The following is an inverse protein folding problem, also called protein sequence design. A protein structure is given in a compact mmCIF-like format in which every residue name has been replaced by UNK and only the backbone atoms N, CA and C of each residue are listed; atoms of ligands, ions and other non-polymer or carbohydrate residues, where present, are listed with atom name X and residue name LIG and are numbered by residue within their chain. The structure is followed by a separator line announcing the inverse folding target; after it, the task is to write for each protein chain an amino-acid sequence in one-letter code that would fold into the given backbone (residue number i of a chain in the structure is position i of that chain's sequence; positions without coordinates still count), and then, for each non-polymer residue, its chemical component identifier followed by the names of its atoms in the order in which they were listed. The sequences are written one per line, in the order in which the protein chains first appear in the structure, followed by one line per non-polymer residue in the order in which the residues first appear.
data_IF_827718273523
#
_entry.id   IF_827718273523
#
_cell.length_a   1.000
_cell.length_b   1.000
_cell.length_c   1.000
_cell.angle_alpha   90.00
_cell.angle_beta   90.00
_cell.angle_gamma   90.00
#
_symmetry.space_group_name_H-M   'P 1'
#
loop_
_entity.id
_entity.type
_entity.pdbx_description
1 polymer ?
#
# COMPACT_ATOMS: atom_id res chain seq x y z
N UNK A 1 5.03 3.63 27.51
CA UNK A 1 4.29 2.08 28.02
C UNK A 1 5.38 0.83 27.55
N UNK A 2 5.41 0.17 28.80
CA UNK A 2 6.38 -1.11 28.66
C UNK A 2 5.65 -1.77 27.92
N UNK A 3 6.79 -2.74 28.08
CA UNK A 3 5.71 -4.14 26.74
C UNK A 3 5.17 -5.58 27.76
N UNK A 4 5.55 -4.96 29.07
CA UNK A 4 4.27 -6.00 29.92
C UNK A 4 2.86 -5.40 30.14
N UNK A 5 3.16 -3.69 30.34
CA UNK A 5 1.77 -3.06 29.89
C UNK A 5 0.70 -3.33 28.81
N UNK A 6 2.04 -3.34 27.65
CA UNK A 6 0.87 -3.25 26.27
C UNK A 6 0.67 -4.75 26.26
N UNK A 7 1.33 -6.02 26.96
CA UNK A 7 1.06 -7.44 27.02
C UNK A 7 -0.56 -7.80 27.45
N UNK A 8 -0.70 -6.56 28.91
CA UNK A 8 -1.92 -6.79 29.54
C UNK A 8 -3.02 -6.47 29.05
N UNK A 9 -2.87 -5.59 27.91
CA UNK A 9 -3.66 -4.52 27.71
C UNK A 9 -4.27 -5.13 26.41
N UNK A 10 -3.87 -6.26 25.57
CA UNK A 10 -3.82 -6.78 24.40
C UNK A 10 -4.88 -8.40 25.40
N UNK A 11 -4.51 -8.76 25.98
CA UNK A 11 -5.30 -9.97 27.09
C UNK A 11 -6.27 -9.55 27.43
N UNK A 12 -6.35 -8.44 28.32
CA UNK A 12 -7.47 -7.76 28.60
C UNK A 12 -8.76 -7.30 27.24
N UNK A 13 -8.34 -6.81 26.27
CA UNK A 13 -8.65 -6.76 24.93
C UNK A 13 -9.13 -7.89 24.35
N UNK A 14 -8.56 -8.91 24.45
CA UNK A 14 -8.96 -10.33 23.57
C UNK A 14 -10.05 -10.78 24.38
N UNK A 15 -10.12 -11.13 26.10
CA UNK A 15 -10.85 -11.55 26.91
C UNK A 15 -12.71 -10.16 26.86
N UNK A 16 -12.14 -9.41 26.57
CA UNK A 16 -13.37 -8.37 26.75
C UNK A 16 -14.06 -8.72 25.21
N UNK A 17 -13.21 -9.43 24.06
CA UNK A 17 -13.54 -8.92 23.07
C UNK A 17 -13.81 -7.46 22.10
N UNK A 18 -12.83 -6.86 22.73
CA UNK A 18 -12.99 -5.30 21.84
C UNK A 18 -13.09 -5.07 20.62
N UNK A 19 -13.74 -4.80 20.19
CA UNK A 19 -13.64 -4.34 18.72
C UNK A 19 -13.26 -3.14 18.29
N UNK A 20 -12.52 -2.48 19.21
CA UNK A 20 -11.79 -1.25 19.73
C UNK A 20 -10.74 -1.12 20.47
N UNK A 21 -9.25 -0.43 19.84
CA UNK A 21 -8.17 -0.57 20.45
C UNK A 21 -7.15 0.64 20.07
N UNK A 22 -7.08 1.59 21.08
CA UNK A 22 -6.66 2.67 20.89
C UNK A 22 -4.96 2.55 21.79
N UNK A 23 -3.76 2.12 21.00
CA UNK A 23 -2.50 2.18 21.47
C UNK A 23 -1.71 3.32 20.97
N UNK A 24 -2.87 4.75 20.44
CA UNK A 24 -2.03 5.79 19.80
C UNK A 24 -0.89 6.54 21.09
N UNK A 25 0.44 7.32 20.89
CA UNK A 25 0.84 8.19 21.11
C UNK A 25 1.39 7.16 22.87
N UNK A 26 1.84 6.06 22.50
CA UNK A 26 2.68 5.05 23.79
C UNK A 26 3.88 5.37 23.66
N UNK A 27 4.58 5.44 22.41
CA UNK A 27 6.00 5.28 22.81
C UNK A 27 6.48 3.94 22.05
N UNK A 28 5.61 2.98 21.61
CA UNK A 28 5.78 1.74 21.00
C UNK A 28 6.58 1.43 20.07
N UNK A 29 8.25 0.85 20.21
CA UNK A 29 8.93 0.23 19.26
C UNK A 29 8.62 -1.04 19.00
N UNK A 30 7.57 -1.93 19.44
CA UNK A 30 7.07 -2.71 18.88
C UNK A 30 6.03 -3.56 19.17
N UNK A 31 5.53 -4.25 18.53
CA UNK A 31 4.33 -4.95 18.81
C UNK A 31 4.66 -6.70 19.56
N UNK A 32 3.83 -7.05 20.32
CA UNK A 32 3.88 -8.37 20.18
C UNK A 32 3.07 -9.25 19.69
N UNK A 33 3.29 -10.38 19.25
CA UNK A 33 2.36 -11.22 18.47
C UNK A 33 1.19 -11.39 19.20
N UNK A 34 1.53 -11.38 20.70
CA UNK A 34 -0.22 -11.41 21.12
C UNK A 34 -1.30 -10.70 20.23
N UNK A 35 -1.21 -9.59 19.66
CA UNK A 35 -1.62 -8.54 19.63
C UNK A 35 -2.38 -9.35 17.96
N UNK A 36 -2.16 -10.39 17.56
CA UNK A 36 -2.98 -11.12 16.40
C UNK A 36 -4.11 -11.94 16.82
N UNK A 37 -4.25 -11.95 18.27
CA UNK A 37 -5.37 -12.56 18.70
C UNK A 37 -6.22 -12.08 18.71
N UNK A 38 -6.28 -10.65 18.40
CA UNK A 38 -7.33 -9.92 18.42
C UNK A 38 -8.27 -9.46 17.17
N UNK A 39 -8.46 -10.81 16.40
CA UNK A 39 -9.22 -11.11 15.06
C UNK A 39 -10.41 -10.28 14.83
N UNK A 40 -11.11 -9.84 15.91
CA UNK A 40 -12.34 -9.15 15.75
C UNK A 40 -12.06 -7.36 15.95
N UNK A 41 -10.93 -7.23 16.00
CA UNK A 41 -10.74 -5.46 16.37
C UNK A 41 -11.54 -5.15 14.91
N UNK A 42 -12.15 -3.68 14.82
CA UNK A 42 -12.59 -2.81 13.73
C UNK A 42 -11.48 -1.93 13.20
N UNK A 43 -11.27 -1.15 14.86
CA UNK A 43 -10.74 -0.13 15.09
C UNK A 43 -9.03 -0.39 15.77
N UNK A 44 -8.18 0.40 15.20
CA UNK A 44 -7.07 -0.26 15.72
C UNK A 44 -6.41 1.10 15.69
N UNK A 45 -5.72 2.18 16.67
CA UNK A 45 -4.98 2.84 16.42
C UNK A 45 -3.43 2.81 16.77
N UNK A 46 -2.32 3.24 16.06
CA UNK A 46 -1.43 3.08 16.44
C UNK A 46 -0.50 4.26 16.41
N UNK A 47 -1.16 5.66 15.85
CA UNK A 47 -0.49 6.84 15.23
C UNK A 47 0.29 7.11 16.74
N UNK A 48 1.44 7.93 15.97
CA UNK A 48 2.36 8.65 17.08
C UNK A 48 3.59 7.42 18.27
N UNK A 49 3.66 6.14 17.60
CA UNK A 49 4.30 5.21 18.05
C UNK A 49 5.72 5.51 17.00
N UNK A 50 6.40 4.52 17.43
CA UNK A 50 7.72 4.36 17.08
C UNK A 50 8.20 3.08 16.21
N UNK A 51 6.88 2.27 15.38
CA UNK A 51 6.89 1.07 14.78
C UNK A 51 6.96 1.30 13.43
N UNK A 52 7.46 2.44 12.47
CA UNK A 52 7.78 2.41 11.39
C UNK A 52 6.81 2.50 10.20
N UNK A 53 5.55 2.70 10.50
CA UNK A 53 4.32 2.25 9.82
C UNK A 53 3.56 3.17 9.05
N UNK A 54 3.67 3.27 7.65
CA UNK A 54 3.19 4.74 6.77
C UNK A 54 1.47 5.26 7.61
N UNK A 55 1.66 6.61 7.61
CA UNK A 55 0.33 6.92 7.52
C UNK A 55 -0.99 6.41 6.55
N UNK A 56 -0.52 6.27 5.64
CA UNK A 56 -1.59 5.57 4.42
C UNK A 56 -2.32 4.54 4.62
N UNK A 57 -1.09 3.54 5.44
CA UNK A 57 -1.31 2.42 6.23
C UNK A 57 -2.05 2.25 7.82
N UNK A 58 -1.69 3.44 8.50
CA UNK A 58 -2.36 3.71 9.45
C UNK A 58 -3.76 4.39 9.46
N UNK A 59 -3.50 5.37 8.33
CA UNK A 59 -5.23 6.66 8.46
C UNK A 59 -4.59 7.67 9.22
N UNK A 60 -5.09 8.38 8.68
CA UNK A 60 -5.08 10.14 9.20
C UNK A 60 -5.78 10.30 10.39
N UNK A 61 -6.94 10.10 10.75
CA UNK A 61 -7.74 10.46 12.07
C UNK A 61 -8.78 9.11 12.73
N UNK A 62 -9.03 9.20 13.97
CA UNK A 62 -9.85 8.19 14.12
C UNK A 62 -10.67 7.48 13.47
N UNK A 63 -11.50 8.39 12.37
CA UNK A 63 -12.70 8.14 11.45
C UNK A 63 -11.77 7.12 10.23
N UNK A 64 -11.00 7.56 9.98
CA UNK A 64 -10.02 7.35 8.87
C UNK A 64 -8.97 6.18 8.73
N UNK A 65 -9.23 5.77 10.05
CA UNK A 65 -8.12 4.97 10.25
C UNK A 65 -8.01 3.41 9.00
N UNK A 66 -7.05 2.86 8.99
CA UNK A 66 -6.40 1.54 8.19
C UNK A 66 -7.42 0.28 8.85
N UNK A 67 -7.15 -0.77 8.11
CA UNK A 67 -8.21 -2.01 8.76
C UNK A 67 -7.03 -2.68 9.59
N UNK A 68 -7.60 -2.98 10.59
CA UNK A 68 -6.09 -3.83 11.83
C UNK A 68 -5.54 -4.74 11.26
N UNK A 69 -6.04 -5.57 10.39
CA UNK A 69 -5.94 -6.73 9.23
C UNK A 69 -4.54 -6.05 8.61
N UNK A 70 -4.64 -5.56 7.69
CA UNK A 70 -4.18 -4.81 7.03
C UNK A 70 -2.75 -4.14 7.54
N UNK A 71 -3.27 -3.19 8.45
CA UNK A 71 -2.24 -3.03 10.05
C UNK A 71 -1.27 -4.25 10.37
N UNK A 72 -1.45 -4.74 10.89
CA UNK A 72 -1.32 -5.72 11.26
C UNK A 72 0.14 -6.23 10.64
N UNK A 73 -0.74 -7.13 9.25
CA UNK A 73 0.35 -7.64 7.90
C UNK A 73 1.44 -7.03 7.58
N UNK A 74 1.22 -5.71 6.98
CA UNK A 74 2.19 -4.65 7.09
C UNK A 74 3.39 -4.31 8.35
N UNK A 75 2.44 -4.71 9.60
CA UNK A 75 3.61 -4.42 10.56
C UNK A 75 4.83 -5.92 10.57
N UNK A 76 4.19 -6.61 10.40
CA UNK A 76 4.58 -8.22 10.92
C UNK A 76 5.46 -8.36 9.49
N UNK A 77 5.31 -7.96 8.51
CA UNK A 77 5.98 -7.93 6.86
C UNK A 77 7.45 -7.31 7.12
N UNK A 78 7.70 -6.39 8.06
CA UNK A 78 8.96 -5.46 8.01
C UNK A 78 10.15 -6.46 8.89
N UNK A 79 9.69 -7.35 9.81
CA UNK A 79 9.89 -7.97 10.68
C UNK A 79 10.57 -8.83 10.03
N UNK A 80 9.95 -9.47 9.05
CA UNK A 80 10.37 -10.87 7.68
C UNK A 80 11.58 -10.50 6.51
N UNK A 81 12.86 -11.34 7.07
CA UNK A 81 13.92 -10.76 6.21
C UNK A 81 13.36 -10.88 4.42
N UNK A 82 12.02 -11.47 4.09
CA UNK A 82 11.63 -11.52 3.04
C UNK A 82 10.61 -10.31 2.27
N UNK A 83 11.79 -9.29 1.80
CA UNK A 83 11.20 -7.98 1.14
C UNK A 83 10.96 -8.33 -0.31
N UNK A 84 9.30 -8.44 -0.90
CA UNK A 84 9.05 -8.56 -2.11
C UNK A 84 9.30 -7.16 -2.92
N UNK A 85 9.97 -6.84 -3.94
CA UNK A 85 9.63 -5.75 -4.71
C UNK A 85 8.57 -5.13 -5.22
N UNK A 86 8.35 -4.20 -5.25
CA UNK A 86 6.86 -3.62 -5.65
C UNK A 86 7.22 -3.75 -7.04
N UNK A 87 7.90 -3.67 -8.01
CA UNK A 87 8.26 -3.23 -9.11
C UNK A 87 7.13 -2.65 -9.98
N UNK A 88 6.19 -1.92 -9.62
CA UNK A 88 5.36 -1.39 -9.97
C UNK A 88 6.04 0.08 -10.27
N UNK A 89 5.36 0.98 -11.32
CA UNK A 89 5.36 2.33 -11.59
C UNK A 89 4.45 3.07 -12.72
N UNK A 90 4.31 3.91 -12.60
CA UNK A 90 3.37 4.68 -13.37
C UNK A 90 4.25 5.82 -14.42
N UNK A 91 3.76 5.61 -15.31
CA UNK A 91 3.83 6.41 -16.86
C UNK A 91 3.11 7.63 -17.39
N UNK A 92 3.97 9.06 -17.20
CA UNK A 92 2.77 10.09 -17.67
C UNK A 92 3.21 10.34 -18.85
N UNK A 93 2.65 10.20 -19.83
CA UNK A 93 2.65 10.81 -21.46
C UNK A 93 2.55 12.31 -21.39
N UNK A 94 3.43 13.04 -21.30
CA UNK A 94 2.92 14.61 -21.56
C UNK A 94 3.11 15.54 -22.92
N UNK A 95 2.35 15.92 -23.71
CA UNK A 95 2.96 16.78 -24.64
C UNK A 95 1.59 17.32 -24.99
N UNK A 96 2.01 18.10 -26.51
CA UNK A 96 0.61 18.70 -27.05
C UNK A 96 -0.16 17.79 -28.24
N UNK A 97 -1.33 18.53 -27.84
CA UNK A 97 -2.44 17.05 -28.88
C UNK A 97 -1.58 17.17 -30.69
N UNK A 98 -1.64 15.33 -30.85
CA UNK A 98 -1.53 15.06 -32.05
C UNK A 98 -0.22 14.77 -32.59
N UNK A 99 1.01 15.28 -31.30
CA UNK A 99 2.37 14.87 -31.13
C UNK A 99 3.27 13.45 -31.34
N UNK A 100 2.04 12.49 -31.34
CA UNK A 100 2.49 11.20 -31.88
C UNK A 100 2.32 10.13 -30.01
N UNK A 101 1.95 11.05 -29.44
CA UNK A 101 2.26 10.22 -27.74
C UNK A 101 1.29 9.10 -28.27
N UNK A 102 0.34 8.65 -28.80
CA UNK A 102 -0.13 7.28 -28.78
C UNK A 102 0.46 6.49 -29.57
N UNK A 103 0.99 6.79 -30.72
CA UNK A 103 1.65 6.08 -31.49
C UNK A 103 3.09 5.83 -30.90
N UNK A 104 3.76 6.55 -30.08
CA UNK A 104 4.73 6.23 -28.96
C UNK A 104 4.36 4.93 -28.36
N UNK A 105 3.19 5.00 -27.65
CA UNK A 105 3.08 3.86 -26.64
C UNK A 105 2.48 2.64 -27.14
N UNK A 106 1.86 2.60 -28.31
CA UNK A 106 1.49 1.65 -29.31
C UNK A 106 2.85 0.67 -30.06
N UNK A 107 3.73 1.41 -30.13
CA UNK A 107 5.06 1.27 -30.40
C UNK A 107 5.74 0.45 -29.60
N UNK A 108 5.83 1.04 -28.26
CA UNK A 108 5.89 0.67 -26.46
C UNK A 108 5.74 -0.77 -26.12
N UNK A 109 4.29 -0.56 -26.25
CA UNK A 109 3.29 -1.67 -25.62
C UNK A 109 3.33 -3.10 -26.57
N UNK A 110 2.99 -2.76 -27.83
CA UNK A 110 2.76 -3.45 -29.16
C UNK A 110 3.57 -3.65 -30.10
N UNK A 111 4.46 -2.86 -30.16
CA UNK A 111 5.41 -2.83 -31.11
C UNK A 111 4.77 -2.75 -32.55
N UNK A 112 3.49 -2.06 -32.76
CA UNK A 112 2.78 -1.63 -33.77
C UNK A 112 3.17 -0.04 -33.98
N UNK A 113 2.52 0.64 -35.65
CA UNK A 113 2.32 1.84 -35.63
C UNK A 113 1.51 2.19 -36.86
N UNK A 114 0.68 2.97 -36.41
CA UNK A 114 0.03 3.47 -37.88
C UNK A 114 -0.17 4.81 -38.09
N UNK A 115 0.37 4.89 -39.46
CA UNK A 115 0.61 6.54 -39.58
C UNK A 115 -1.14 7.64 -39.79
N UNK A 116 -1.65 6.46 -39.87
CA UNK A 116 -3.41 7.28 -40.37
C UNK A 116 -4.43 7.39 -38.81
N UNK A 117 -3.64 6.64 -37.80
CA UNK A 117 -3.87 7.40 -36.15
C UNK A 117 -4.77 8.61 -35.84
N UNK A 118 -6.14 8.51 -35.93
CA UNK A 118 -6.73 9.31 -35.03
C UNK A 118 -6.33 9.90 -33.80
N UNK A 119 -6.94 11.34 -33.42
CA UNK A 119 -6.63 11.71 -32.46
C UNK A 119 -7.25 10.93 -31.03
N UNK A 120 -6.08 10.33 -29.99
CA UNK A 120 -7.17 9.90 -29.04
C UNK A 120 -8.01 10.81 -28.46
N UNK A 121 -9.46 10.41 -27.83
CA UNK A 121 -10.13 10.94 -26.89
C UNK A 121 -10.05 10.41 -25.74
N UNK A 122 -10.33 11.88 -24.25
CA UNK A 122 -10.14 11.01 -23.05
C UNK A 122 -8.72 10.59 -22.49
N UNK A 123 -8.84 10.14 -21.68
CA UNK A 123 -7.93 9.66 -21.30
C UNK A 123 -7.82 7.62 -20.87
N UNK A 124 -6.33 7.40 -21.29
CA UNK A 124 -6.65 5.94 -21.48
C UNK A 124 -5.76 5.61 -20.77
N UNK A 125 -6.06 4.38 -19.89
CA UNK A 125 -5.23 3.52 -19.06
C UNK A 125 -4.96 2.44 -19.26
N UNK A 126 -3.83 1.98 -20.11
CA UNK A 126 -3.17 0.50 -20.36
C UNK A 126 -2.05 0.11 -19.25
N UNK A 127 -2.33 -0.72 -18.82
CA UNK A 127 -0.95 -1.70 -18.48
C UNK A 127 0.10 -2.51 -19.37
N UNK A 128 1.03 -2.21 -18.97
CA UNK A 128 1.72 -3.04 -19.65
C UNK A 128 3.00 -3.79 -18.36
N UNK A 129 2.58 -5.17 -18.56
CA UNK A 129 3.44 -6.42 -17.77
C UNK A 129 5.12 -6.44 -19.05
N UNK A 130 5.71 -6.77 -17.95
CA UNK A 130 7.37 -6.31 -18.76
C UNK A 130 8.12 -7.75 -17.28
N UNK A 131 8.67 -8.38 -18.54
CA UNK A 131 9.95 -8.85 -17.94
C UNK A 131 11.88 -7.91 -17.85
N UNK A 132 12.37 -7.53 -17.05
CA UNK A 132 13.37 -6.71 -17.32
C UNK A 132 14.24 -8.01 -15.90
N UNK A 133 15.61 -8.25 -16.43
CA UNK A 133 16.37 -9.25 -15.81
C UNK A 133 15.88 -10.39 -14.99
N UNK A 134 15.02 -10.95 -15.57
CA UNK A 134 13.96 -12.24 -14.79
C UNK A 134 13.06 -11.58 -13.83
N UNK A 135 12.85 -9.85 -13.61
CA UNK A 135 11.86 -9.48 -12.79
C UNK A 135 10.33 -9.33 -14.10
N UNK A 136 9.47 -9.76 -13.24
CA UNK A 136 8.12 -9.15 -13.75
C UNK A 136 8.07 -7.62 -12.81
N UNK A 137 8.17 -6.28 -14.13
CA UNK A 137 7.31 -5.15 -13.99
C UNK A 137 6.63 -4.57 -14.29
N UNK A 138 5.67 -3.72 -13.46
CA UNK A 138 4.19 -3.75 -13.88
C UNK A 138 3.97 -2.16 -14.66
N UNK A 139 3.76 -1.79 -15.45
CA UNK A 139 3.70 0.11 -16.07
C UNK A 139 2.57 0.31 -15.61
N UNK A 140 1.38 1.42 -15.85
CA UNK A 140 0.58 2.24 -15.65
C UNK A 140 0.33 3.09 -16.19
N UNK A 141 -0.13 3.31 -17.70
CA UNK A 141 -0.35 4.61 -18.23
C UNK A 141 -1.15 5.30 -17.92
N UNK A 142 -0.85 6.42 -18.13
CA UNK A 142 -2.12 7.52 -18.01
C UNK A 142 -1.48 8.48 -19.26
N UNK A 143 -2.31 8.77 -20.18
CA UNK A 143 -2.65 9.81 -21.38
C UNK A 143 -3.64 10.23 -22.07
#
# INVERSE_FOLDING_TARGET
MTDQELLQIIEKAARNKETTLDLSNNQLTRLPEAIKQLSQLEKLDLRGNQLNIPAEILGSSWDSLGKPSQILTYYFSLETEEKQPLNEAKVLLVGQGTVGKTSLVKRLINNTFDANESKTQGINIEKWDLEVNGQNIRLSRTA
#
